data_IF_872140767051
#
_entry.id   IF_872140767051
#
_cell.length_a   1.000
_cell.length_b   1.000
_cell.length_c   1.000
_cell.angle_alpha   90.00
_cell.angle_beta   90.00
_cell.angle_gamma   90.00
#
_symmetry.space_group_name_H-M   'P 1'
#
loop_
_entity.id
_entity.type
_entity.pdbx_description
1 polymer ?
#
# COMPACT_ATOMS: atom_id res chain seq x y z
N UNK A 1 29.16 -46.50 -31.48
CA UNK A 1 29.26 -45.96 -29.86
C UNK A 1 29.54 -44.15 -30.20
N UNK A 2 28.47 -43.63 -29.78
CA UNK A 2 28.66 -41.89 -29.30
C UNK A 2 28.55 -40.68 -30.25
N UNK A 3 28.07 -40.42 -31.46
CA UNK A 3 27.71 -38.77 -31.43
C UNK A 3 26.62 -38.46 -31.57
N UNK A 4 25.73 -39.10 -30.90
CA UNK A 4 24.34 -38.42 -30.67
C UNK A 4 23.98 -37.73 -29.68
N UNK A 5 24.92 -37.84 -28.15
CA UNK A 5 24.62 -37.53 -27.36
C UNK A 5 25.07 -35.62 -26.97
N UNK A 6 25.62 -35.32 -27.73
CA UNK A 6 26.71 -34.08 -27.82
C UNK A 6 25.66 -33.02 -28.13
N UNK A 7 24.82 -33.41 -29.30
CA UNK A 7 23.86 -31.99 -29.70
C UNK A 7 23.16 -31.84 -28.82
N UNK A 8 22.75 -32.65 -27.42
CA UNK A 8 21.59 -32.00 -26.92
C UNK A 8 22.38 -31.46 -25.54
N UNK A 9 23.85 -31.44 -25.84
CA UNK A 9 24.12 -30.42 -24.58
C UNK A 9 24.58 -29.00 -24.90
N UNK A 10 24.36 -28.75 -26.28
CA UNK A 10 24.63 -26.98 -26.72
C UNK A 10 23.49 -26.42 -26.29
N UNK A 11 22.40 -27.07 -26.19
CA UNK A 11 20.62 -26.53 -26.55
C UNK A 11 20.49 -25.46 -24.85
N UNK A 12 21.39 -25.69 -23.70
CA UNK A 12 21.13 -25.92 -22.51
C UNK A 12 21.26 -24.31 -21.81
N UNK A 13 22.27 -23.94 -22.62
CA UNK A 13 23.19 -22.72 -22.47
C UNK A 13 22.96 -21.30 -23.18
N UNK A 14 21.59 -21.07 -23.49
CA UNK A 14 21.20 -20.00 -23.98
C UNK A 14 19.57 -20.06 -22.74
N UNK A 15 19.60 -19.94 -21.80
CA UNK A 15 18.82 -19.37 -21.16
C UNK A 15 19.12 -18.17 -20.88
N UNK A 16 18.11 -17.41 -21.66
CA UNK A 16 18.19 -15.77 -21.65
C UNK A 16 17.77 -15.50 -20.45
N UNK A 17 18.51 -15.17 -19.60
CA UNK A 17 18.50 -14.15 -18.48
C UNK A 17 17.75 -12.67 -19.10
N UNK A 18 16.41 -12.28 -18.54
CA UNK A 18 16.23 -11.32 -18.67
C UNK A 18 17.01 -10.54 -17.98
N UNK A 19 17.84 -9.51 -18.38
CA UNK A 19 18.75 -8.61 -17.07
C UNK A 19 17.35 -7.77 -16.39
N UNK A 20 16.52 -8.08 -15.47
CA UNK A 20 15.72 -7.13 -14.50
C UNK A 20 17.16 -6.24 -13.63
N UNK A 21 17.76 -5.35 -14.61
CA UNK A 21 18.85 -4.77 -13.94
C UNK A 21 18.35 -3.12 -14.12
N UNK A 22 18.05 -2.72 -15.06
CA UNK A 22 18.23 -1.38 -15.60
C UNK A 22 16.76 -0.86 -14.72
N UNK A 23 15.76 -2.06 -14.13
CA UNK A 23 14.89 -1.34 -13.55
C UNK A 23 14.63 -1.33 -11.56
N UNK A 24 16.08 -1.42 -11.27
CA UNK A 24 16.24 -1.28 -9.88
C UNK A 24 16.21 -0.04 -9.33
N UNK A 25 17.12 0.96 -10.07
CA UNK A 25 17.31 2.20 -9.95
C UNK A 25 16.58 3.19 -10.58
N UNK A 26 15.19 2.91 -10.55
CA UNK A 26 14.16 4.00 -11.72
C UNK A 26 14.21 4.84 -10.52
N UNK A 27 13.15 4.72 -9.42
CA UNK A 27 12.81 6.02 -9.12
C UNK A 27 14.09 6.48 -8.18
N UNK A 28 14.90 6.44 -8.08
CA UNK A 28 16.54 6.88 -7.58
C UNK A 28 16.96 7.99 -8.79
N UNK A 29 16.60 7.78 -9.90
CA UNK A 29 17.18 8.20 -11.29
C UNK A 29 16.14 9.41 -10.87
N UNK A 30 14.62 8.86 -11.21
CA UNK A 30 13.97 10.22 -11.25
C UNK A 30 13.90 11.17 -10.29
N UNK A 31 14.73 10.70 -9.10
CA UNK A 31 14.88 11.75 -8.10
C UNK A 31 16.00 12.95 -8.19
N UNK A 32 16.97 11.68 -8.43
CA UNK A 32 18.57 12.51 -9.39
C UNK A 32 17.85 13.38 -10.36
N UNK A 33 17.18 13.16 -11.22
CA UNK A 33 16.57 14.19 -12.13
C UNK A 33 16.00 15.63 -11.72
N UNK A 34 15.76 15.29 -10.68
CA UNK A 34 14.50 16.72 -10.25
C UNK A 34 15.54 17.16 -8.38
N UNK A 35 16.68 17.59 -8.93
CA UNK A 35 17.45 17.94 -7.55
C UNK A 35 16.88 19.06 -6.71
N UNK A 36 16.40 20.06 -7.06
CA UNK A 36 15.78 21.25 -6.20
C UNK A 36 14.41 20.17 -5.62
N UNK A 37 13.60 19.25 -5.82
CA UNK A 37 13.06 18.57 -4.71
C UNK A 37 13.41 17.17 -3.93
N UNK A 38 14.03 16.32 -4.48
CA UNK A 38 14.78 15.57 -3.96
C UNK A 38 16.14 15.16 -3.00
N UNK A 39 17.54 16.28 -3.58
CA UNK A 39 18.38 16.39 -3.20
C UNK A 39 18.42 15.86 -1.43
N UNK A 40 17.57 16.68 -1.16
CA UNK A 40 17.32 16.27 0.85
C UNK A 40 17.43 15.23 1.01
N UNK A 41 16.49 14.50 0.81
CA UNK A 41 16.12 12.93 0.84
C UNK A 41 17.52 12.43 0.37
N UNK A 42 18.05 12.33 -0.80
CA UNK A 42 18.59 11.73 -1.70
C UNK A 42 20.36 11.92 -0.55
N UNK A 43 20.06 12.84 -0.52
CA UNK A 43 21.69 13.00 0.57
C UNK A 43 21.56 12.55 2.32
N UNK A 44 20.08 12.23 2.36
CA UNK A 44 20.04 11.75 4.03
C UNK A 44 18.87 11.19 4.43
N UNK A 45 19.25 9.76 2.91
CA UNK A 45 18.54 8.40 2.64
C UNK A 45 18.44 7.94 4.16
N UNK A 46 19.41 7.24 4.97
CA UNK A 46 19.28 6.33 5.81
C UNK A 46 19.17 6.83 7.63
N UNK A 47 19.10 8.39 7.79
CA UNK A 47 17.95 9.34 8.66
C UNK A 47 16.72 9.31 8.36
N UNK A 48 16.11 9.89 7.09
CA UNK A 48 14.82 9.92 6.53
C UNK A 48 14.17 8.44 6.78
N UNK A 49 14.80 7.54 6.50
CA UNK A 49 14.07 6.57 6.17
C UNK A 49 12.99 6.42 5.36
N UNK A 50 12.88 7.14 3.67
CA UNK A 50 11.67 6.94 2.99
C UNK A 50 12.33 5.99 2.34
N UNK A 51 11.27 5.41 2.24
CA UNK A 51 10.63 3.90 1.05
C UNK A 51 9.91 4.63 0.11
N UNK A 52 9.89 4.23 -0.80
CA UNK A 52 8.88 4.27 -1.76
C UNK A 52 8.65 2.77 -2.79
N UNK A 53 7.51 2.38 -3.25
CA UNK A 53 6.83 1.25 -3.77
C UNK A 53 6.42 1.48 -4.77
N UNK A 54 7.05 1.30 -6.04
CA UNK A 54 6.34 1.75 -7.13
C UNK A 54 5.54 0.74 -7.87
N UNK A 55 4.54 0.29 -7.90
CA UNK A 55 4.21 -0.93 -9.10
C UNK A 55 2.96 -0.53 -10.15
N UNK A 56 4.19 -0.15 -11.03
CA UNK A 56 3.22 -0.17 -12.71
C UNK A 56 2.46 -1.32 -13.22
N UNK A 57 1.58 -1.18 -13.44
CA UNK A 57 0.10 -2.11 -14.04
C UNK A 57 0.09 -1.50 -15.65
N UNK A 58 0.70 -2.89 -16.12
CA UNK A 58 0.96 -2.80 -17.77
C UNK A 58 -0.09 -3.59 -17.85
N UNK A 59 -1.20 -3.40 -18.94
CA UNK A 59 -2.62 -4.19 -19.33
C UNK A 59 -2.47 -4.12 -20.33
N UNK A 60 -2.55 -5.42 -20.92
CA UNK A 60 -2.68 -6.14 -22.59
C UNK A 60 -4.11 -5.83 -23.58
N UNK A 61 -3.44 -6.24 -24.72
CA UNK A 61 -5.06 -5.48 -25.57
C UNK A 61 -6.26 -6.50 -25.32
N UNK A 62 -6.30 -7.00 -24.25
CA UNK A 62 -7.61 -7.58 -23.69
C UNK A 62 -7.98 -7.48 -22.03
N UNK A 63 -7.07 -6.01 -22.11
CA UNK A 63 -7.35 -5.91 -20.84
C UNK A 63 -7.01 -6.53 -19.35
N UNK A 64 -6.23 -7.51 -19.62
CA UNK A 64 -5.45 -8.35 -18.74
C UNK A 64 -4.35 -7.89 -18.06
N UNK A 65 -4.44 -7.25 -16.71
CA UNK A 65 -2.87 -6.86 -15.89
C UNK A 65 -1.71 -8.36 -15.73
N UNK A 66 -0.57 -7.15 -16.00
CA UNK A 66 0.85 -7.32 -15.09
C UNK A 66 1.11 -6.18 -14.63
N UNK A 67 2.31 -7.00 -13.66
CA UNK A 67 2.56 -5.83 -12.29
C UNK A 67 4.05 -5.86 -12.56
N UNK A 68 4.85 -5.16 -12.74
CA UNK A 68 6.56 -4.19 -12.55
C UNK A 68 6.21 -3.59 -11.34
N UNK A 69 7.19 -4.42 -10.01
CA UNK A 69 7.22 -2.99 -9.05
C UNK A 69 8.71 -2.90 -8.82
N UNK A 70 8.87 -1.63 -8.38
CA UNK A 70 10.30 -0.95 -8.56
C UNK A 70 10.33 -0.09 -6.81
N UNK A 71 11.82 -0.53 -6.46
CA UNK A 71 11.56 -0.32 -5.23
C UNK A 71 12.77 0.75 -5.13
N UNK A 72 12.53 1.59 -4.36
CA UNK A 72 13.55 2.47 -3.20
C UNK A 72 13.59 2.77 -1.93
N UNK A 73 14.88 2.34 -1.06
CA UNK A 73 15.26 2.15 0.54
C UNK A 73 14.48 1.41 0.97
N UNK A 74 14.01 0.08 0.67
CA UNK A 74 12.76 -0.69 1.06
C UNK A 74 13.52 -2.12 1.93
N UNK A 75 12.41 -1.93 3.05
CA UNK A 75 13.03 -2.51 4.52
C UNK A 75 11.79 -2.77 5.00
N UNK A 76 11.13 -4.24 4.91
CA UNK A 76 10.37 -4.66 5.52
C UNK A 76 10.64 -5.11 7.18
N UNK A 77 11.46 -4.71 7.62
CA UNK A 77 11.57 -4.86 8.93
C UNK A 77 11.90 -3.32 10.16
N UNK A 78 11.59 -2.35 8.73
CA UNK A 78 11.28 -0.95 9.17
C UNK A 78 10.06 -0.61 9.36
N UNK A 79 9.34 -0.61 10.49
CA UNK A 79 7.88 -0.15 11.33
C UNK A 79 7.53 1.18 10.44
N UNK A 80 6.83 1.17 9.61
CA UNK A 80 6.27 2.94 9.35
C UNK A 80 4.93 3.23 9.94
N UNK A 81 4.65 4.24 11.10
CA UNK A 81 3.50 4.60 11.78
C UNK A 81 2.42 5.29 10.54
N UNK A 82 1.48 4.88 10.17
CA UNK A 82 0.79 5.37 9.09
C UNK A 82 -0.12 6.21 9.71
N UNK A 83 -0.01 7.34 9.77
CA UNK A 83 -0.59 8.50 10.70
C UNK A 83 -2.25 8.19 10.65
N UNK A 84 -3.03 8.85 9.59
CA UNK A 84 -3.88 9.15 8.94
C UNK A 84 -4.12 7.98 7.77
N UNK A 85 -3.13 7.27 7.57
CA UNK A 85 -3.81 5.83 6.12
C UNK A 85 -4.37 5.51 6.67
N UNK A 86 -4.36 5.01 8.26
CA UNK A 86 -5.28 3.80 8.71
C UNK A 86 -6.55 3.81 9.00
N UNK A 87 -7.07 5.48 8.50
CA UNK A 87 -8.86 5.33 8.36
C UNK A 87 -9.66 4.75 6.93
N UNK A 88 -7.96 4.53 6.31
CA UNK A 88 -9.38 3.73 5.12
C UNK A 88 -9.47 2.14 5.42
N UNK A 89 -8.41 1.33 5.14
CA UNK A 89 -8.74 0.20 5.95
C UNK A 89 -9.84 -0.03 7.04
N UNK A 90 -9.20 0.61 8.03
CA UNK A 90 -10.46 0.77 9.30
C UNK A 90 -11.57 0.64 8.92
N UNK A 91 -11.97 2.07 8.11
CA UNK A 91 -13.90 2.33 7.12
C UNK A 91 -13.73 1.04 7.05
N UNK A 92 -13.26 0.46 5.74
CA UNK A 92 -13.30 -0.77 5.09
C UNK A 92 -13.77 -1.49 5.79
N UNK A 93 -12.76 -2.18 6.73
CA UNK A 93 -13.53 -3.36 7.77
C UNK A 93 -14.51 -3.28 8.20
N UNK A 94 -15.05 -2.04 9.17
CA UNK A 94 -16.42 -1.51 9.39
C UNK A 94 -17.47 -1.62 8.41
N UNK A 95 -16.93 -1.50 7.52
CA UNK A 95 -18.46 -1.48 6.32
C UNK A 95 -18.68 -3.08 5.94
N UNK A 96 -17.43 -3.78 5.52
CA UNK A 96 -17.58 -5.27 5.37
C UNK A 96 -18.36 -5.84 6.44
N UNK A 97 -17.88 -5.72 7.92
CA UNK A 97 -18.61 -6.23 9.27
C UNK A 97 -20.02 -5.90 9.03
N UNK A 98 -20.38 -4.72 8.74
CA UNK A 98 -21.88 -4.49 9.05
C UNK A 98 -22.64 -5.26 7.93
N UNK A 99 -22.02 -5.30 6.88
CA UNK A 99 -22.78 -5.85 5.68
C UNK A 99 -22.79 -7.15 5.93
N UNK A 100 -21.64 -8.21 6.77
CA UNK A 100 -21.58 -9.20 7.10
C UNK A 100 -22.64 -9.85 8.38
N UNK A 101 -22.62 -8.94 9.32
CA UNK A 101 -23.83 -9.00 10.62
C UNK A 101 -25.11 -9.60 10.08
N UNK A 102 -25.86 -8.63 8.84
CA UNK A 102 -27.13 -8.93 8.26
C UNK A 102 -28.38 -8.35 9.35
N UNK A 103 -27.60 -7.83 10.45
CA UNK A 103 -29.07 -7.42 11.08
C UNK A 103 -29.92 -6.23 10.77
N UNK A 104 -31.31 -6.60 10.98
CA UNK A 104 -32.10 -5.42 10.15
C UNK A 104 -31.96 -4.21 10.60
N UNK A 105 -32.05 -2.91 9.84
CA UNK A 105 -31.41 -1.91 10.10
C UNK A 105 -30.08 -1.39 10.92
N UNK A 106 -29.06 -2.42 10.79
CA UNK A 106 -27.88 -2.12 11.56
C UNK A 106 -27.01 -1.51 9.90
N UNK A 107 -26.68 0.21 9.76
CA UNK A 107 -26.31 0.72 8.69
C UNK A 107 -24.78 1.40 9.00
N UNK A 108 -24.40 1.96 8.30
CA UNK A 108 -23.38 2.84 8.64
C UNK A 108 -23.66 3.96 9.20
N UNK A 109 -24.87 4.34 9.21
CA UNK A 109 -25.81 5.66 9.57
C UNK A 109 -25.98 5.12 11.25
N UNK A 110 -26.02 4.35 11.48
CA UNK A 110 -26.12 3.82 13.30
C UNK A 110 -25.25 4.60 14.09
N UNK A 111 -26.18 4.98 14.78
CA UNK A 111 -25.01 5.64 16.34
C UNK A 111 -24.18 4.69 16.86
N UNK A 112 -22.95 5.37 17.12
CA UNK A 112 -22.00 4.25 17.42
C UNK A 112 -21.58 4.95 18.72
N UNK A 113 -22.32 5.18 19.98
CA UNK A 113 -21.30 5.52 21.12
C UNK A 113 -20.06 4.53 21.23
N UNK A 114 -19.48 5.18 22.11
CA UNK A 114 -18.21 4.24 23.34
C UNK A 114 -17.50 5.05 23.80
N UNK A 115 -17.15 4.55 24.86
CA UNK A 115 -16.97 5.29 26.62
C UNK A 115 -15.23 4.88 26.45
N UNK A 116 -14.57 5.32 27.36
CA UNK A 116 -13.26 6.07 27.49
C UNK A 116 -12.90 4.39 28.45
N UNK A 117 -11.91 3.64 27.90
CA UNK A 117 -11.52 2.55 29.02
C UNK A 117 -9.87 3.02 29.92
N UNK A 118 -9.45 4.03 29.38
CA UNK A 118 -8.19 4.64 29.82
C UNK A 118 -7.96 5.82 29.60
N UNK A 119 -7.47 6.44 30.73
CA UNK A 119 -7.07 8.49 30.21
C UNK A 119 -6.67 8.63 28.98
N UNK A 120 -6.16 7.75 27.98
CA UNK A 120 -5.98 8.39 27.04
C UNK A 120 -7.33 8.73 25.70
N UNK A 121 -8.05 7.80 26.10
CA UNK A 121 -9.33 7.95 25.42
C UNK A 121 -10.08 8.60 25.26
N UNK A 122 -11.04 9.82 25.06
CA UNK A 122 -11.89 9.80 24.61
C UNK A 122 -13.48 9.35 24.42
N UNK A 123 -14.30 9.57 25.17
CA UNK A 123 -15.42 8.98 24.83
C UNK A 123 -16.23 9.55 23.61
N UNK A 124 -16.74 8.65 22.78
CA UNK A 124 -17.68 9.79 22.08
C UNK A 124 -19.23 9.34 22.28
N UNK A 125 -19.74 10.49 22.96
CA UNK A 125 -21.24 10.40 23.72
C UNK A 125 -22.29 11.15 22.42
N UNK A 126 -21.62 12.26 21.77
CA UNK A 126 -22.00 13.21 20.86
C UNK A 126 -21.01 13.56 20.01
N UNK A 127 -21.60 13.87 18.76
CA UNK A 127 -20.79 14.83 17.46
C UNK A 127 -20.93 15.65 16.78
N UNK A 128 -20.75 17.53 17.56
CA UNK A 128 -21.74 18.34 17.10
C UNK A 128 -21.15 18.50 15.52
N UNK A 129 -20.24 17.88 15.13
CA UNK A 129 -19.75 18.42 13.47
C UNK A 129 -20.49 17.24 12.54
N UNK A 130 -21.30 16.51 13.20
CA UNK A 130 -22.48 15.74 12.70
C UNK A 130 -23.87 16.21 12.51
N UNK A 131 -24.63 15.94 11.10
CA UNK A 131 -25.67 16.46 11.05
C UNK A 131 -26.86 16.47 12.25
N UNK A 132 -27.07 15.22 12.89
CA UNK A 132 -27.52 15.07 14.14
C UNK A 132 -27.10 15.19 15.23
N UNK A 133 -25.80 15.21 15.22
CA UNK A 133 -25.13 15.71 17.11
C UNK A 133 -24.71 14.27 17.51
N UNK A 134 -25.03 13.11 16.49
CA UNK A 134 -24.71 11.85 16.98
C UNK A 134 -23.71 11.04 16.25
N UNK A 135 -22.50 10.39 16.50
CA UNK A 135 -21.44 9.53 16.05
C UNK A 135 -21.80 8.33 15.43
N UNK A 136 -21.19 8.47 13.89
CA UNK A 136 -21.88 7.34 13.07
C UNK A 136 -20.63 6.65 12.13
N UNK A 137 -20.66 5.38 11.76
CA UNK A 137 -19.67 5.14 11.20
C UNK A 137 -19.31 5.79 9.52
N UNK A 138 -20.31 6.15 9.10
CA UNK A 138 -20.42 7.00 7.77
C UNK A 138 -19.87 8.65 8.12
N UNK A 139 -19.88 8.96 9.04
CA UNK A 139 -19.25 9.99 9.98
C UNK A 139 -17.88 10.64 9.96
N UNK A 140 -17.38 9.32 11.07
CA UNK A 140 -16.23 9.14 11.09
C UNK A 140 -15.03 8.77 9.63
N UNK A 141 -15.83 7.98 8.60
CA UNK A 141 -14.87 8.29 7.31
C UNK A 141 -14.98 9.51 6.75
N UNK A 142 -15.43 10.45 6.66
CA UNK A 142 -15.72 11.38 5.99
C UNK A 142 -14.37 12.52 6.79
N UNK A 143 -14.04 12.59 8.23
CA UNK A 143 -13.17 13.39 9.14
C UNK A 143 -11.79 12.72 8.93
#
# INVERSE_FOLDING_TARGET
MKPLFWIWAVLVLVSCSSRVEDDARLIERLMEAHPQQFDHILKNRDSLEVQIIYTQIDRDDRNRPSFRSFYFNVDSARYFYPASTIKLPMVLLALEKINRLGIPALTEHSIMLHDSVYRGQLPARADTTSANGLPSIDHYAKK
#
